data_IF_757620255734
#
_entry.id   IF_757620255734
#
_cell.length_a   1.000
_cell.length_b   1.000
_cell.length_c   1.000
_cell.angle_alpha   90.00
_cell.angle_beta   90.00
_cell.angle_gamma   90.00
#
_symmetry.space_group_name_H-M   'P 1'
#
loop_
_entity.id
_entity.type
_entity.pdbx_description
1 polymer ?
#
# COMPACT_ATOMS: atom_id res chain seq x y z
N UNK A 1 10.56 -19.74 -14.13
CA UNK A 1 10.45 -18.21 -13.90
C UNK A 1 9.71 -17.15 -14.50
N UNK A 2 8.76 -16.62 -13.60
CA UNK A 2 8.08 -15.08 -14.17
C UNK A 2 9.26 -14.56 -14.69
N UNK A 3 9.34 -14.18 -15.84
CA UNK A 3 10.30 -12.59 -16.21
C UNK A 3 10.23 -11.43 -15.07
N UNK A 4 11.87 -11.81 -14.78
CA UNK A 4 11.18 -10.20 -13.72
C UNK A 4 11.86 -9.06 -14.08
N UNK A 5 11.72 -7.93 -14.26
CA UNK A 5 11.45 -6.63 -14.69
C UNK A 5 12.96 -6.40 -13.97
N UNK A 6 13.54 -5.34 -14.90
CA UNK A 6 15.03 -4.92 -14.63
C UNK A 6 14.90 -3.24 -15.44
N UNK A 7 14.95 -2.58 -14.29
CA UNK A 7 15.11 -0.85 -14.47
C UNK A 7 16.38 -0.73 -14.79
N UNK A 8 16.76 0.05 -15.87
CA UNK A 8 17.63 0.61 -16.81
C UNK A 8 18.02 2.02 -16.46
N UNK A 9 19.15 2.33 -16.30
CA UNK A 9 19.41 4.19 -16.21
C UNK A 9 20.93 4.06 -16.43
N UNK A 10 21.13 5.32 -17.27
CA UNK A 10 22.55 5.54 -17.67
C UNK A 10 22.67 5.99 -19.06
N UNK A 11 23.87 6.16 -19.51
CA UNK A 11 23.66 6.48 -21.02
C UNK A 11 23.31 5.47 -22.38
N UNK A 12 23.07 5.51 -23.34
CA UNK A 12 22.62 5.15 -24.31
C UNK A 12 23.51 4.03 -24.29
N UNK A 13 24.59 3.52 -24.63
CA UNK A 13 25.82 2.44 -24.38
C UNK A 13 25.61 1.67 -23.21
N UNK A 14 25.26 2.25 -22.11
CA UNK A 14 24.97 1.49 -20.47
C UNK A 14 24.04 1.03 -20.87
N UNK A 15 22.76 1.34 -21.14
CA UNK A 15 21.39 0.91 -21.08
C UNK A 15 21.33 -0.44 -22.31
N UNK A 16 22.08 -0.01 -23.09
CA UNK A 16 21.97 -1.35 -24.64
C UNK A 16 22.58 -2.23 -23.98
N UNK A 17 23.63 -2.65 -23.70
CA UNK A 17 24.43 -3.52 -22.49
C UNK A 17 23.66 -4.03 -21.49
N UNK A 18 22.72 -3.31 -20.56
CA UNK A 18 22.24 -3.81 -19.46
C UNK A 18 20.78 -4.65 -20.14
N UNK A 19 20.73 -4.12 -20.97
CA UNK A 19 19.61 -4.89 -22.21
C UNK A 19 19.51 -6.17 -22.25
N UNK A 20 20.53 -5.81 -22.82
CA UNK A 20 21.18 -7.54 -23.56
C UNK A 20 21.72 -8.29 -21.82
N UNK A 21 22.28 -7.96 -21.29
CA UNK A 21 21.98 -8.91 -20.16
C UNK A 21 20.93 -9.11 -19.30
N UNK A 22 20.09 -8.26 -19.10
CA UNK A 22 18.78 -8.76 -18.40
C UNK A 22 17.83 -9.58 -19.39
N UNK A 23 17.73 -9.76 -20.33
CA UNK A 23 17.19 -10.42 -21.63
C UNK A 23 17.92 -11.50 -21.92
N UNK A 24 19.61 -12.01 -21.60
CA UNK A 24 20.34 -13.20 -21.53
C UNK A 24 19.69 -13.79 -20.48
N UNK A 25 19.43 -13.11 -18.71
CA UNK A 25 19.01 -13.91 -17.71
C UNK A 25 17.36 -14.03 -17.90
N UNK A 26 16.39 -13.55 -18.64
CA UNK A 26 15.06 -14.06 -18.92
C UNK A 26 14.54 -12.74 -18.54
N UNK A 27 14.76 -11.72 -17.85
CA UNK A 27 14.13 -10.85 -17.69
C UNK A 27 13.48 -9.86 -18.58
N UNK A 28 12.79 -8.97 -18.21
CA UNK A 28 11.94 -7.64 -18.96
C UNK A 28 12.43 -6.68 -18.60
N UNK A 29 13.72 -5.96 -19.75
CA UNK A 29 14.21 -4.42 -19.17
C UNK A 29 13.29 -3.56 -19.86
N UNK A 30 13.36 -2.34 -18.91
CA UNK A 30 12.67 -0.87 -19.39
C UNK A 30 13.40 0.00 -18.69
N UNK A 31 13.80 1.39 -19.44
CA UNK A 31 14.53 2.30 -19.37
C UNK A 31 13.83 3.33 -18.09
N UNK A 32 14.23 3.96 -17.71
CA UNK A 32 13.75 4.79 -16.31
C UNK A 32 14.79 6.14 -17.11
N UNK A 33 14.23 7.07 -16.56
CA UNK A 33 14.78 8.31 -16.70
C UNK A 33 16.21 8.94 -15.81
N UNK A 34 17.12 9.36 -15.32
CA UNK A 34 17.85 10.00 -14.17
C UNK A 34 17.22 10.37 -13.54
N UNK A 35 16.41 11.30 -13.78
CA UNK A 35 15.88 12.30 -13.28
C UNK A 35 14.54 11.31 -12.52
N UNK A 36 14.28 10.27 -12.74
CA UNK A 36 13.33 9.58 -12.48
C UNK A 36 13.39 8.49 -11.49
N UNK A 37 14.83 7.95 -10.95
CA UNK A 37 15.14 7.04 -10.33
C UNK A 37 14.99 7.29 -9.17
N UNK A 38 15.04 8.23 -8.40
CA UNK A 38 14.39 8.79 -7.00
C UNK A 38 12.97 8.16 -6.72
N UNK A 39 12.21 8.57 -7.85
CA UNK A 39 10.92 8.36 -7.46
C UNK A 39 10.65 6.90 -7.97
N UNK A 40 11.30 6.12 -8.66
CA UNK A 40 11.35 4.39 -9.01
C UNK A 40 11.82 3.96 -7.62
N UNK A 41 12.81 4.46 -6.80
CA UNK A 41 13.07 3.82 -5.32
C UNK A 41 11.94 3.86 -3.95
N UNK A 42 11.50 5.03 -4.70
CA UNK A 42 10.20 5.76 -3.56
C UNK A 42 8.97 4.99 -3.53
N UNK A 43 8.83 4.46 -4.92
CA UNK A 43 8.01 3.13 -5.23
C UNK A 43 8.14 1.91 -4.61
N UNK A 44 9.78 1.43 -4.69
CA UNK A 44 10.12 0.48 -4.04
C UNK A 44 9.38 0.25 -2.41
N UNK A 45 9.94 1.77 -1.98
CA UNK A 45 9.66 1.96 -0.66
C UNK A 45 8.11 1.85 -0.07
N UNK A 46 7.15 1.84 -0.85
CA UNK A 46 6.14 2.23 -0.61
C UNK A 46 5.29 0.57 -0.73
N UNK A 47 6.01 -0.04 -1.68
CA UNK A 47 6.02 -1.66 -1.86
C UNK A 47 6.08 -2.62 -0.95
N UNK A 48 6.88 -2.14 -0.26
CA UNK A 48 7.27 -3.20 0.94
C UNK A 48 7.77 -2.74 1.84
N UNK A 49 9.17 -1.63 2.39
CA UNK A 49 8.79 -1.65 3.63
C UNK A 49 7.89 -0.71 4.49
N UNK A 50 7.51 0.35 3.94
CA UNK A 50 6.21 0.70 4.14
C UNK A 50 4.83 -0.27 4.44
N UNK A 51 4.34 -0.97 3.50
CA UNK A 51 3.55 -2.08 4.38
C UNK A 51 4.01 -2.72 4.85
N UNK A 52 5.22 -3.44 5.63
CA UNK A 52 5.34 -3.84 6.77
C UNK A 52 4.90 -2.78 8.33
N UNK A 53 5.77 -1.54 7.58
CA UNK A 53 4.99 0.02 8.58
C UNK A 53 3.37 0.09 9.25
N UNK A 54 3.12 -0.46 7.98
CA UNK A 54 1.08 -0.95 8.13
C UNK A 54 0.84 -1.34 8.64
N UNK A 55 1.47 -2.63 8.46
CA UNK A 55 0.75 -4.33 9.12
C UNK A 55 1.45 -3.92 10.63
N UNK A 56 2.39 -3.65 10.95
CA UNK A 56 3.30 -3.04 12.13
C UNK A 56 2.09 -2.44 13.36
N UNK A 57 1.37 -1.18 12.75
CA UNK A 57 0.54 -0.63 13.39
C UNK A 57 -0.91 -1.37 13.27
N UNK A 58 -1.38 -2.13 12.54
CA UNK A 58 -2.16 -3.23 12.67
C UNK A 58 -2.18 -4.16 13.59
N UNK A 59 -1.04 -4.64 14.05
CA UNK A 59 -0.60 -5.37 15.13
C UNK A 59 -1.10 -4.61 16.43
N UNK A 60 -0.64 -3.52 16.67
CA UNK A 60 -1.17 -2.33 17.63
C UNK A 60 -2.00 -2.63 18.06
N UNK A 61 -3.30 -2.12 16.87
CA UNK A 61 -4.58 -2.18 17.24
C UNK A 61 -5.02 -3.38 17.69
N UNK A 62 -4.89 -4.54 16.85
CA UNK A 62 -5.11 -5.72 17.05
C UNK A 62 -4.94 -6.10 18.95
N UNK A 63 -3.71 -5.73 19.24
CA UNK A 63 -3.11 -6.11 20.65
C UNK A 63 -4.19 -5.31 21.51
N UNK A 64 -3.90 -3.76 21.33
CA UNK A 64 -5.36 -3.30 21.80
C UNK A 64 -6.71 -2.96 22.01
N UNK A 65 -6.91 -3.97 21.16
CA UNK A 65 -8.53 -5.19 20.67
C UNK A 65 -8.50 -5.86 21.95
N UNK A 66 -7.17 -6.17 22.24
CA UNK A 66 -7.39 -7.42 23.07
C UNK A 66 -7.37 -8.78 22.54
N UNK A 67 -6.45 -8.82 21.36
CA UNK A 67 -6.36 -9.57 20.47
C UNK A 67 -4.42 -10.73 21.11
N UNK A 68 -4.18 -11.64 21.86
CA UNK A 68 -3.49 -12.31 22.18
C UNK A 68 -2.37 -12.02 21.35
N UNK A 69 -1.24 -11.88 21.59
CA UNK A 69 0.24 -11.58 20.78
C UNK A 69 0.00 -12.82 19.85
N UNK A 70 0.24 -13.77 20.45
CA UNK A 70 0.42 -15.07 19.80
C UNK A 70 -0.06 -15.19 18.45
N UNK A 71 -1.75 -14.92 18.71
CA UNK A 71 -3.08 -15.32 17.79
C UNK A 71 -2.99 -13.77 16.69
N UNK A 72 -2.18 -13.07 16.97
CA UNK A 72 -2.54 -11.66 15.63
C UNK A 72 -2.05 -12.36 14.80
N UNK A 73 -0.95 -12.88 14.26
CA UNK A 73 -0.41 -13.12 12.55
C UNK A 73 -1.55 -14.22 12.29
N UNK A 74 -1.81 -14.90 12.95
CA UNK A 74 -3.01 -15.70 12.49
C UNK A 74 -4.37 -15.40 12.35
N UNK A 75 -5.45 -14.23 13.03
CA UNK A 75 -6.44 -13.24 12.80
C UNK A 75 -5.50 -12.67 11.46
N UNK A 76 -4.68 -12.12 10.86
CA UNK A 76 -4.44 -10.96 10.21
C UNK A 76 -4.30 -11.62 8.53
N UNK A 77 -3.79 -13.02 8.99
CA UNK A 77 -2.94 -13.79 7.39
C UNK A 77 -4.46 -14.10 6.41
N UNK A 78 -5.65 -14.50 6.98
CA UNK A 78 -6.30 -14.64 5.90
C UNK A 78 -6.99 -13.78 5.36
N UNK A 79 -7.12 -12.64 5.82
CA UNK A 79 -7.26 -10.78 4.96
C UNK A 79 -6.36 -10.10 4.24
N UNK A 80 -4.79 -10.32 5.00
CA UNK A 80 -3.64 -10.03 4.29
C UNK A 80 -3.44 -11.05 2.53
N UNK A 81 -3.35 -12.23 2.98
CA UNK A 81 -3.68 -13.06 1.91
C UNK A 81 -4.73 -12.92 0.40
N UNK A 82 -6.08 -12.23 1.02
CA UNK A 82 -7.46 -12.04 0.57
C UNK A 82 -6.81 -10.64 -0.44
N UNK A 83 -6.22 -9.82 0.58
CA UNK A 83 -5.81 -8.27 -0.03
C UNK A 83 -4.73 -7.92 -0.90
N UNK A 84 -3.65 -8.95 -0.85
CA UNK A 84 -2.70 -9.27 -1.71
C UNK A 84 -3.39 -9.99 -3.33
N UNK A 85 -3.66 -10.96 -2.90
CA UNK A 85 -4.31 -11.70 -4.33
C UNK A 85 -5.51 -10.64 -5.29
N UNK A 86 -6.22 -10.24 -4.17
CA UNK A 86 -7.28 -9.56 -4.98
C UNK A 86 -6.24 -8.13 -5.74
N UNK A 87 -5.65 -7.71 -5.01
CA UNK A 87 -4.67 -6.14 -5.77
C UNK A 87 -4.01 -6.54 -7.30
N UNK A 88 -3.14 -7.99 -6.76
CA UNK A 88 -2.11 -8.58 -7.87
C UNK A 88 -3.07 -9.41 -9.01
N UNK A 89 -4.57 -9.69 -8.83
CA UNK A 89 -5.57 -10.00 -10.10
C UNK A 89 -6.40 -8.91 -10.74
N UNK A 90 -6.71 -8.00 -10.02
CA UNK A 90 -8.09 -6.94 -10.51
C UNK A 90 -7.29 -5.70 -10.32
N UNK A 91 -5.86 -5.41 -10.00
CA UNK A 91 -5.58 -3.85 -9.25
C UNK A 91 -6.05 -2.97 -8.15
N UNK A 92 -6.17 -2.15 -8.09
CA UNK A 92 -5.87 -1.48 -6.52
C UNK A 92 -7.30 -0.90 -6.29
N UNK A 93 -8.08 -0.47 -7.40
CA UNK A 93 -9.31 0.02 -7.51
C UNK A 93 -10.21 -1.03 -6.66
N UNK A 94 -10.37 -2.48 -7.61
CA UNK A 94 -10.95 -3.41 -7.48
C UNK A 94 -10.77 -4.37 -6.20
N UNK A 95 -9.14 -4.03 -5.32
CA UNK A 95 -9.17 -4.67 -4.83
C UNK A 95 -9.45 -3.50 -3.26
N UNK A 96 -9.67 -2.85 -3.44
CA UNK A 96 -9.85 -1.73 -2.11
C UNK A 96 -11.39 -1.75 -2.22
N UNK A 97 -11.64 -2.22 -0.26
CA UNK A 97 -13.08 -2.15 0.11
C UNK A 97 -12.81 -1.39 1.75
N UNK A 98 -14.23 -1.68 2.11
CA UNK A 98 -14.22 -1.15 3.87
C UNK A 98 -14.62 0.13 3.78
N UNK A 99 -14.86 0.56 4.79
CA UNK A 99 -16.29 1.86 5.49
C UNK A 99 -15.46 2.62 4.75
N UNK A 100 -14.11 3.33 4.49
CA UNK A 100 -14.04 4.59 3.76
C UNK A 100 -14.55 4.11 1.94
N UNK A 101 -13.86 3.07 1.48
CA UNK A 101 -14.85 2.85 -0.09
C UNK A 101 -15.93 2.82 0.33
N UNK A 102 -17.31 2.63 1.23
CA UNK A 102 -18.83 2.70 1.32
C UNK A 102 -19.41 3.78 1.69
N UNK A 103 -17.85 4.88 1.79
CA UNK A 103 -18.64 6.12 2.70
C UNK A 103 -19.47 6.05 3.88
N UNK A 104 -19.40 4.63 4.88
CA UNK A 104 -19.51 4.83 5.97
C UNK A 104 -18.95 5.66 7.08
N UNK A 105 -19.49 6.65 6.74
CA UNK A 105 -19.32 7.90 7.84
C UNK A 105 -19.04 7.71 9.38
N UNK A 106 -20.23 7.04 9.99
CA UNK A 106 -20.20 6.55 11.48
C UNK A 106 -18.97 5.44 11.53
N UNK A 107 -18.93 4.69 10.91
CA UNK A 107 -17.52 3.42 10.71
C UNK A 107 -16.27 4.57 11.36
N UNK A 108 -16.22 5.32 10.10
CA UNK A 108 -14.91 6.10 10.25
C UNK A 108 -14.73 6.85 10.77
N UNK A 109 -15.69 7.07 11.59
CA UNK A 109 -15.79 8.57 12.79
C UNK A 109 -15.69 7.45 14.03
N UNK A 110 -16.20 6.44 14.49
CA UNK A 110 -15.30 5.39 15.30
C UNK A 110 -14.31 4.87 15.18
N UNK A 111 -13.89 4.57 14.15
CA UNK A 111 -12.18 4.25 14.08
C UNK A 111 -11.22 5.49 14.28
N UNK A 112 -11.47 6.57 14.26
CA UNK A 112 -10.99 7.54 14.31
C UNK A 112 -10.38 8.57 15.54
N UNK A 113 -11.63 8.29 16.55
CA UNK A 113 -11.98 8.26 17.90
C UNK A 113 -10.93 7.08 18.70
N UNK A 114 -11.25 5.71 18.42
CA UNK A 114 -10.63 4.73 18.92
C UNK A 114 -9.29 4.47 18.55
N UNK A 115 -8.53 5.00 17.53
CA UNK A 115 -7.08 4.90 17.27
C UNK A 115 -5.98 5.85 17.82
N UNK A 116 -7.51 7.02 18.36
CA UNK A 116 -5.93 7.94 19.28
C UNK A 116 -5.44 7.14 20.40
N UNK A 117 -6.74 6.05 20.70
CA UNK A 117 -5.77 5.12 22.21
C UNK A 117 -4.22 4.13 21.87
N UNK A 118 -4.09 4.39 20.11
CA UNK A 118 -3.00 3.54 20.12
C UNK A 118 -1.97 4.82 19.07
N UNK A 119 -0.91 4.74 19.53
CA UNK A 119 0.61 6.12 19.11
C UNK A 119 0.73 5.53 17.72
N UNK A 120 0.69 6.68 16.75
CA UNK A 120 0.82 7.01 15.38
C UNK A 120 -0.29 6.31 14.12
N UNK A 121 -1.44 5.34 14.92
CA UNK A 121 -2.59 4.40 14.74
C UNK A 121 -3.34 5.61 13.74
N UNK A 122 -3.74 6.67 14.37
CA UNK A 122 -4.80 7.54 14.05
C UNK A 122 -3.51 8.21 12.74
N UNK A 123 -2.55 8.92 12.91
CA UNK A 123 -2.18 9.64 11.84
C UNK A 123 -1.80 8.87 10.60
N UNK A 124 -1.36 7.61 10.98
CA UNK A 124 -0.82 6.46 9.68
C UNK A 124 -2.12 6.49 9.06
N UNK A 125 -3.51 6.02 9.77
CA UNK A 125 -5.13 5.99 9.71
C UNK A 125 -5.14 7.07 8.40
N UNK A 126 -5.44 8.44 9.07
CA UNK A 126 -5.83 9.76 8.09
C UNK A 126 -5.10 10.04 7.06
N UNK A 127 -3.53 9.73 6.86
CA UNK A 127 -2.83 10.09 5.80
C UNK A 127 -3.02 8.64 5.00
N UNK A 128 -2.52 7.43 5.00
CA UNK A 128 -3.73 7.06 3.89
C UNK A 128 -4.93 6.30 3.53
N UNK A 129 -5.82 7.52 4.50
CA UNK A 129 -7.26 7.53 3.98
C UNK A 129 -7.58 8.63 3.21
N UNK A 130 -7.10 9.45 3.23
CA UNK A 130 -7.06 10.76 2.39
C UNK A 130 -6.48 10.29 1.02
N UNK A 131 -5.48 9.68 0.81
CA UNK A 131 -4.67 9.31 -0.07
C UNK A 131 -5.60 8.14 -0.88
N UNK A 132 -6.20 7.20 -0.27
CA UNK A 132 -7.27 6.09 -0.54
C UNK A 132 -8.29 7.15 -1.04
N UNK A 133 -8.64 8.33 -0.56
CA UNK A 133 -9.86 8.67 -0.87
C UNK A 133 -9.97 9.83 -2.22
N UNK A 134 -8.97 9.75 -2.93
CA UNK A 134 -8.23 11.09 -3.87
C UNK A 134 -7.97 9.85 -4.37
N UNK A 135 -7.60 8.97 -4.67
CA UNK A 135 -6.54 8.13 -5.79
C UNK A 135 -7.48 6.35 -6.43
N UNK A 136 -8.69 6.62 -5.15
CA UNK A 136 -9.47 4.89 -5.52
C UNK A 136 -11.27 5.63 -5.24
N UNK A 137 -11.85 4.24 -5.93
CA UNK A 137 -13.34 4.64 -6.10
C UNK A 137 -13.84 4.80 -4.28
N UNK A 138 -14.52 6.01 -4.09
CA UNK A 138 -15.25 6.31 -2.87
C UNK A 138 -16.55 6.81 -2.97
N UNK A 139 -17.65 6.15 -1.87
CA UNK A 139 -19.04 6.82 -2.05
C UNK A 139 -18.84 7.56 -1.40
N UNK A 140 -19.40 8.71 -1.54
CA UNK A 140 -19.60 9.98 -0.58
C UNK A 140 -18.23 10.74 -0.56
N UNK A 141 -17.32 10.57 -1.45
CA UNK A 141 -16.01 11.35 -1.21
C UNK A 141 -15.83 12.55 -0.68
N UNK A 142 -16.92 13.65 -0.89
CA UNK A 142 -16.97 14.77 -0.39
C UNK A 142 -17.09 14.92 0.96
N UNK A 143 -17.93 14.46 1.59
CA UNK A 143 -18.19 13.82 3.25
C UNK A 143 -17.19 12.96 3.67
N UNK A 144 -16.70 11.80 3.69
CA UNK A 144 -15.51 11.87 3.56
C UNK A 144 -14.07 11.86 4.02
N UNK A 145 -13.98 12.76 2.85
CA UNK A 145 -12.99 14.31 3.14
C UNK A 145 -13.09 15.10 4.23
N UNK A 146 -14.13 15.96 3.95
CA UNK A 146 -14.49 16.75 5.09
C UNK A 146 -14.20 15.56 6.81
N UNK A 147 -14.75 14.82 6.80
CA UNK A 147 -14.83 13.98 8.16
C UNK A 147 -12.84 13.67 8.56
N UNK A 148 -12.28 13.54 7.50
CA UNK A 148 -10.79 13.21 7.40
C UNK A 148 -9.67 14.37 7.56
N UNK A 149 -10.48 15.67 7.63
CA UNK A 149 -10.11 16.81 7.63
C UNK A 149 -9.83 17.74 9.00
N UNK A 150 -11.03 17.05 9.57
CA UNK A 150 -11.25 17.21 11.60
C UNK A 150 -10.26 16.53 11.82
#
# INVERSE_FOLDING_TARGET
>A
MKAVPFALEGDDKGVRLGRRIALDLGGVPFRIGRESKVLYHAMGSFASPLVVAVLAVAERVAAKAGIPRAKIPAAMRPILRKTFENYLSNGAAAAFSGPINRGDLETVKKHLADLRKVPRAREAYLALARAAAEMLPVKNRAAIMRLLSE
#
